data_IF_797185410245
#
_entry.id   IF_797185410245
#
_cell.length_a   1.000
_cell.length_b   1.000
_cell.length_c   1.000
_cell.angle_alpha   90.00
_cell.angle_beta   90.00
_cell.angle_gamma   90.00
#
_symmetry.space_group_name_H-M   'P 1'
#
loop_
_entity.id
_entity.type
_entity.pdbx_description
1 polymer ?
#
# COMPACT_ATOMS: atom_id res chain seq x y z
N UNK A 1 -2.51 14.88 14.08
CA UNK A 1 -3.64 15.09 13.97
C UNK A 1 -4.40 15.29 12.90
N UNK A 2 -5.86 14.77 12.86
CA UNK A 2 -6.50 15.13 12.12
C UNK A 2 -7.00 16.45 11.42
N UNK A 3 -6.88 16.42 10.66
CA UNK A 3 -7.84 17.74 9.84
C UNK A 3 -9.46 17.57 9.90
N UNK A 4 -9.53 18.52 9.83
CA UNK A 4 -11.49 18.28 9.22
C UNK A 4 -11.57 18.30 8.31
N UNK A 5 -12.94 17.19 7.86
CA UNK A 5 -12.83 17.20 6.50
C UNK A 5 -14.20 17.32 6.18
N UNK A 6 -14.10 17.70 4.56
CA UNK A 6 -15.88 18.17 4.16
C UNK A 6 -16.54 16.25 4.48
N UNK A 7 -17.97 17.26 3.91
CA UNK A 7 -18.62 15.20 3.60
C UNK A 7 -18.32 15.06 2.52
N UNK A 8 -18.21 15.91 1.59
CA UNK A 8 -17.76 14.95 0.04
C UNK A 8 -16.74 14.40 0.36
N UNK A 9 -15.44 15.02 0.98
CA UNK A 9 -14.25 14.67 1.35
C UNK A 9 -14.10 13.26 2.20
N UNK A 10 -14.77 12.99 3.18
CA UNK A 10 -14.93 12.00 4.05
C UNK A 10 -15.51 11.16 3.34
N UNK A 11 -16.85 11.41 2.38
CA UNK A 11 -17.98 9.94 1.49
C UNK A 11 -16.52 9.55 0.29
N UNK A 12 -16.19 10.49 0.17
CA UNK A 12 -14.72 10.41 -1.22
C UNK A 12 -13.76 9.19 -0.50
N UNK A 13 -13.24 9.13 0.96
CA UNK A 13 -12.15 8.40 1.52
C UNK A 13 -13.26 6.95 1.50
N UNK A 14 -14.28 6.88 2.65
CA UNK A 14 -15.25 6.33 2.23
C UNK A 14 -15.28 5.38 1.59
N UNK A 15 -15.62 5.21 0.03
CA UNK A 15 -16.35 4.92 -0.90
C UNK A 15 -14.98 4.48 -1.94
N UNK A 16 -14.07 5.31 -1.53
CA UNK A 16 -12.42 4.99 -2.50
C UNK A 16 -11.59 3.31 -3.15
N UNK A 17 -12.10 2.14 -1.89
CA UNK A 17 -11.57 1.14 -1.51
C UNK A 17 -12.97 0.26 -1.30
N UNK A 18 -14.59 0.71 -1.82
CA UNK A 18 -15.47 0.17 -1.69
C UNK A 18 -15.86 0.08 -2.84
N UNK A 19 -16.89 1.05 -2.83
CA UNK A 19 -17.80 0.96 -4.52
C UNK A 19 -16.69 1.20 -5.22
N UNK A 20 -16.27 2.25 -4.82
CA UNK A 20 -14.89 2.53 -6.50
C UNK A 20 -13.82 2.14 -6.80
N UNK A 21 -13.87 0.68 -6.03
CA UNK A 21 -12.68 -0.20 -6.11
C UNK A 21 -11.41 0.49 -6.41
N UNK A 22 -11.10 1.33 -5.60
CA UNK A 22 -9.87 1.92 -6.28
C UNK A 22 -9.68 3.09 -7.11
N UNK A 23 -10.77 3.61 -8.05
CA UNK A 23 -10.67 4.13 -8.96
C UNK A 23 -11.26 5.70 -8.41
N UNK A 24 -10.04 6.59 -8.61
CA UNK A 24 -10.52 8.02 -7.60
C UNK A 24 -11.45 8.66 -8.60
N UNK A 25 -11.96 8.36 -9.85
CA UNK A 25 -12.71 9.58 -10.76
C UNK A 25 -13.76 8.79 -10.20
N UNK A 26 -14.29 7.67 -10.50
CA UNK A 26 -15.63 7.08 -9.94
C UNK A 26 -15.80 7.40 -8.09
N UNK A 27 -14.79 7.36 -7.27
CA UNK A 27 -14.98 8.22 -6.17
C UNK A 27 -15.41 8.93 -5.71
N UNK A 28 -15.27 10.25 -6.69
CA UNK A 28 -15.05 11.33 -6.71
C UNK A 28 -16.42 11.39 -7.34
N UNK A 29 -17.22 10.67 -8.14
CA UNK A 29 -18.50 11.13 -8.46
C UNK A 29 -19.79 10.54 -7.61
N UNK A 30 -19.39 9.15 -6.70
CA UNK A 30 -20.03 8.79 -5.56
C UNK A 30 -19.83 9.74 -4.52
N UNK A 31 -18.97 10.56 -4.17
CA UNK A 31 -18.33 11.18 -3.01
C UNK A 31 -19.74 12.28 -3.41
N UNK A 32 -20.74 12.71 -4.36
CA UNK A 32 -21.09 13.51 -4.70
C UNK A 32 -20.22 14.92 -5.32
N UNK A 33 -18.95 14.94 -5.21
CA UNK A 33 -18.54 15.87 -6.18
C UNK A 33 -18.99 16.26 -7.51
N UNK A 34 -19.42 17.77 -7.77
CA UNK A 34 -19.64 18.17 -9.08
C UNK A 34 -18.75 17.88 -10.15
N UNK A 35 -19.56 17.41 -11.55
CA UNK A 35 -18.69 17.25 -12.76
C UNK A 35 -17.32 18.15 -13.33
N UNK A 36 -17.75 19.12 -12.87
CA UNK A 36 -16.72 20.56 -12.76
C UNK A 36 -15.71 20.49 -12.04
N UNK A 37 -15.69 19.46 -10.71
CA UNK A 37 -14.70 19.46 -9.61
C UNK A 37 -13.34 18.30 -10.66
N UNK A 38 -12.12 19.00 -10.59
CA UNK A 38 -11.39 18.15 -11.07
C UNK A 38 -11.16 17.53 -10.46
N UNK A 39 -10.56 16.36 -10.86
CA UNK A 39 -10.03 15.25 -9.70
C UNK A 39 -9.06 15.13 -9.58
N UNK A 40 -7.84 15.86 -10.32
CA UNK A 40 -6.50 16.03 -9.73
C UNK A 40 -6.34 17.18 -8.39
N UNK A 41 -7.89 18.22 -8.39
CA UNK A 41 -7.47 18.94 -7.10
C UNK A 41 -8.05 17.98 -6.05
N UNK A 42 -8.83 17.26 -6.03
CA UNK A 42 -9.63 16.54 -5.14
C UNK A 42 -8.54 15.32 -4.33
N UNK A 43 -7.57 15.01 -5.40
CA UNK A 43 -6.67 14.43 -4.64
C UNK A 43 -5.42 14.83 -4.20
N UNK A 44 -5.35 16.12 -4.59
CA UNK A 44 -4.06 16.79 -4.35
C UNK A 44 -4.91 16.91 -2.96
N UNK A 45 -5.86 17.83 -2.47
CA UNK A 45 -6.03 18.03 -1.71
C UNK A 45 -6.43 17.29 -0.25
N UNK A 46 -6.48 15.88 -0.72
CA UNK A 46 -6.13 14.72 0.15
C UNK A 46 -5.59 13.41 -0.14
N UNK A 47 -4.15 14.00 -0.52
CA UNK A 47 -3.06 12.85 -0.77
C UNK A 47 -3.19 12.12 0.88
N UNK A 48 -2.34 13.04 1.59
CA UNK A 48 -2.07 12.38 2.77
C UNK A 48 -3.37 11.58 3.55
N UNK A 49 -4.35 11.80 3.25
CA UNK A 49 -5.38 11.02 3.72
C UNK A 49 -5.57 10.05 3.04
N UNK A 50 -5.21 9.93 1.65
CA UNK A 50 -5.27 8.61 0.44
C UNK A 50 -4.21 7.80 0.85
N UNK A 51 -2.84 8.26 1.24
CA UNK A 51 -2.28 7.13 1.71
C UNK A 51 -2.48 6.59 2.86
N UNK A 52 -2.75 7.18 3.71
CA UNK A 52 -3.00 6.61 5.13
C UNK A 52 -4.52 5.89 4.62
N UNK A 53 -5.25 6.00 4.08
CA UNK A 53 -6.12 4.58 3.86
C UNK A 53 -5.55 3.70 3.02
N UNK A 54 -4.95 4.38 2.25
CA UNK A 54 -4.13 2.89 1.67
C UNK A 54 -3.05 1.92 2.17
N UNK A 55 -2.97 2.58 3.31
CA UNK A 55 -2.26 1.47 3.81
C UNK A 55 -2.71 1.03 5.28
N UNK A 56 -3.98 1.61 5.54
CA UNK A 56 -5.03 0.87 5.95
C UNK A 56 -5.77 -0.36 5.66
N UNK A 57 -5.51 -0.06 4.06
CA UNK A 57 -6.37 -0.86 3.21
C UNK A 57 -5.11 -2.53 3.04
N UNK A 58 -4.11 -1.77 3.27
CA UNK A 58 -2.69 -3.18 2.91
C UNK A 58 -3.12 -3.63 4.26
N UNK A 59 -3.02 -3.07 5.33
CA UNK A 59 -2.99 -4.01 6.73
C UNK A 59 -4.12 -5.01 6.78
N UNK A 60 -5.38 -4.38 6.02
CA UNK A 60 -6.60 -4.84 6.24
C UNK A 60 -6.65 -6.13 5.46
N UNK A 61 -6.16 -6.08 4.49
CA UNK A 61 -6.34 -7.17 3.49
C UNK A 61 -4.54 -8.45 3.43
N UNK A 62 -3.97 -7.69 4.55
CA UNK A 62 -2.78 -8.75 5.06
C UNK A 62 -3.13 -10.36 4.79
N UNK A 63 -4.33 -10.20 5.72
CA UNK A 63 -4.94 -11.78 6.21
C UNK A 63 -5.09 -12.75 4.84
N UNK A 64 -6.02 -11.49 3.76
CA UNK A 64 -6.26 -12.32 2.78
C UNK A 64 -4.98 -13.14 2.11
N UNK A 65 -3.80 -12.19 2.23
CA UNK A 65 -2.68 -12.85 1.48
C UNK A 65 -1.77 -14.01 2.21
N UNK A 66 -2.27 -13.88 3.02
CA UNK A 66 -1.82 -14.82 4.04
C UNK A 66 -2.22 -15.87 3.92
N UNK A 67 -3.31 -16.22 4.03
CA UNK A 67 -3.93 -16.97 3.39
C UNK A 67 -3.85 -17.72 2.07
N UNK A 68 -3.85 -16.67 1.05
CA UNK A 68 -3.48 -17.33 -0.07
C UNK A 68 -2.30 -18.26 -0.24
N UNK A 69 -1.09 -17.73 0.86
CA UNK A 69 -0.18 -18.40 0.69
C UNK A 69 -0.36 -19.42 1.49
N UNK A 70 -1.12 -19.48 2.63
CA UNK A 70 -1.18 -20.98 3.01
C UNK A 70 -2.11 -22.10 2.20
N UNK A 71 -3.04 -21.40 1.61
CA UNK A 71 -3.12 -22.07 0.89
C UNK A 71 -2.61 -22.77 -0.50
N UNK A 72 -1.55 -21.83 -1.03
CA UNK A 72 -0.59 -22.36 -1.65
C UNK A 72 -0.58 -24.18 -1.35
N UNK A 73 0.21 -23.81 0.14
CA UNK A 73 1.01 -25.35 0.66
C UNK A 73 0.25 -26.23 0.59
N UNK A 74 -1.38 -26.12 0.44
CA UNK A 74 -1.81 -27.65 0.63
C UNK A 74 -2.30 -27.67 -0.66
N UNK A 75 -2.32 -27.19 -1.97
CA UNK A 75 -2.31 -26.99 -3.60
C UNK A 75 -1.51 -26.42 -4.49
N UNK A 76 -0.24 -27.11 -4.58
CA UNK A 76 0.80 -25.53 -5.39
C UNK A 76 0.64 -26.16 -7.03
N UNK A 77 -0.21 -27.58 -7.03
CA UNK A 77 -1.15 -27.44 -8.83
C UNK A 77 -1.92 -26.60 -9.24
N UNK A 78 -2.27 -25.58 -8.17
CA UNK A 78 -3.52 -24.93 -8.54
C UNK A 78 -2.78 -23.97 -9.11
N UNK A 79 -4.19 -23.87 -10.60
CA UNK A 79 -3.77 -22.66 -11.58
C UNK A 79 -3.66 -21.23 -11.08
N UNK A 80 -2.27 -20.87 -11.91
CA UNK A 80 -2.21 -19.74 -11.80
C UNK A 80 -1.18 -19.66 -10.07
N UNK A 81 -0.71 -20.28 -9.33
CA UNK A 81 -0.28 -20.42 -8.06
C UNK A 81 0.45 -19.39 -8.04
N UNK A 82 1.81 -19.19 -8.93
CA UNK A 82 2.68 -18.33 -9.18
C UNK A 82 2.43 -17.40 -8.89
N UNK A 83 2.29 -16.74 -9.85
CA UNK A 83 1.40 -15.29 -9.64
C UNK A 83 0.55 -15.21 -7.81
N UNK A 84 -0.33 -16.17 -8.28
CA UNK A 84 -1.06 -15.76 -6.93
C UNK A 84 -0.34 -15.61 -5.76
N UNK A 85 0.87 -16.02 -5.50
CA UNK A 85 1.83 -16.76 -3.99
C UNK A 85 2.92 -14.96 -4.74
N UNK A 86 3.04 -14.63 -5.54
CA UNK A 86 4.01 -13.91 -5.81
C UNK A 86 2.66 -11.83 -5.36
N UNK A 87 1.81 -12.13 -5.85
CA UNK A 87 0.93 -11.04 -5.56
C UNK A 87 0.36 -10.84 -4.01
N UNK A 88 0.76 -11.79 -3.38
CA UNK A 88 0.73 -12.27 -1.85
C UNK A 88 1.60 -11.80 -1.32
N UNK A 89 3.10 -11.73 -1.76
CA UNK A 89 4.03 -11.82 -1.28
C UNK A 89 4.21 -10.09 -1.25
N UNK A 90 3.62 -9.31 -2.37
CA UNK A 90 4.05 -8.58 -2.66
C UNK A 90 3.06 -7.41 -1.28
N UNK A 91 2.00 -7.89 -1.20
CA UNK A 91 0.63 -7.43 -0.66
C UNK A 91 1.80 -6.97 0.61
N UNK A 92 1.64 -8.34 1.63
CA UNK A 92 2.53 -8.62 2.83
C UNK A 92 3.94 -8.02 2.86
N UNK A 93 4.53 -7.70 2.06
CA UNK A 93 5.16 -6.79 2.16
C UNK A 93 4.70 -5.58 2.57
N UNK A 94 4.16 -4.78 1.26
CA UNK A 94 3.91 -3.23 1.91
C UNK A 94 3.06 -2.97 2.93
N UNK A 95 2.21 -4.10 3.54
CA UNK A 95 2.04 -3.76 4.65
C UNK A 95 2.92 -3.66 6.10
N UNK A 96 4.43 -4.22 5.85
CA UNK A 96 5.23 -4.39 6.97
C UNK A 96 5.58 -5.46 7.20
N UNK A 97 4.68 -6.61 6.87
CA UNK A 97 4.69 -8.07 7.64
C UNK A 97 5.56 -8.85 6.60
N UNK A 98 6.13 -8.80 5.33
CA UNK A 98 7.37 -9.34 4.68
C UNK A 98 8.26 -9.66 5.40
N UNK A 99 9.50 -10.33 4.53
CA UNK A 99 11.10 -10.31 4.54
C UNK A 99 11.22 -9.09 5.12
N UNK A 100 12.32 -8.79 6.01
CA UNK A 100 12.71 -7.97 6.87
C UNK A 100 14.50 -7.98 5.66
N UNK A 101 14.86 -7.39 4.58
CA UNK A 101 16.43 -7.63 4.57
C UNK A 101 16.87 -6.15 5.73
N UNK A 102 17.18 -6.61 6.54
CA UNK A 102 18.28 -5.03 7.43
C UNK A 102 19.84 -5.21 6.14
N UNK A 103 19.51 -3.83 5.81
CA UNK A 103 20.16 -3.19 5.35
C UNK A 103 20.64 -2.42 6.34
N UNK A 104 21.98 -2.14 6.90
CA UNK A 104 22.55 -1.89 8.07
C UNK A 104 23.10 -0.84 7.45
N UNK A 105 22.63 0.31 7.06
CA UNK A 105 23.45 1.80 6.34
C UNK A 105 23.66 2.24 7.76
N UNK A 106 24.60 1.85 8.29
CA UNK A 106 24.70 3.02 9.54
C UNK A 106 24.97 4.42 8.83
N UNK A 107 24.69 5.28 8.85
CA UNK A 107 25.29 6.79 8.47
C UNK A 107 24.95 7.40 9.99
N UNK A 108 24.84 7.26 10.81
CA UNK A 108 24.88 7.78 12.15
C UNK A 108 26.35 8.01 12.26
N UNK A 109 26.86 8.90 12.36
CA UNK A 109 28.46 8.96 12.53
C UNK A 109 28.68 9.19 11.11
N UNK A 110 28.14 8.91 10.93
CA UNK A 110 28.76 8.89 9.87
C UNK A 110 28.30 8.66 8.57
N UNK A 111 28.74 8.70 8.54
CA UNK A 111 28.45 8.27 7.33
C UNK A 111 28.22 7.26 6.50
N UNK A 112 27.78 7.27 5.99
CA UNK A 112 27.84 6.09 5.23
C UNK A 112 28.45 5.17 4.62
N UNK A 113 28.70 4.96 4.63
CA UNK A 113 29.07 3.59 4.04
C UNK A 113 28.84 2.86 3.45
N UNK A 114 29.09 3.06 3.01
CA UNK A 114 28.89 2.04 2.30
C UNK A 114 29.22 1.50 1.63
N UNK A 115 29.45 0.41 1.97
CA UNK A 115 30.04 0.04 1.62
C UNK A 115 29.59 -1.29 1.36
N UNK A 116 29.85 -1.68 0.56
CA UNK A 116 29.70 -2.42 0.78
C UNK A 116 30.07 -3.89 0.69
N UNK A 117 30.39 -4.21 0.44
CA UNK A 117 30.55 -4.62 1.02
C UNK A 117 30.44 -5.73 0.57
N UNK A 118 31.23 -5.31 0.54
CA UNK A 118 31.64 -5.98 0.22
C UNK A 118 32.43 -6.73 -0.04
N UNK A 119 32.60 -6.34 0.52
CA UNK A 119 33.01 -6.80 0.69
C UNK A 119 33.49 -6.76 0.52
N UNK A 120 33.80 -6.31 1.43
CA UNK A 120 34.41 -6.57 1.75
C UNK A 120 35.40 -6.38 1.78
N UNK A 121 35.17 -6.08 2.34
CA UNK A 121 36.22 -5.23 2.70
C UNK A 121 36.38 -5.09 2.82
N UNK A 122 36.80 -4.49 3.03
CA UNK A 122 36.88 -3.46 3.57
C UNK A 122 37.53 -3.18 4.20
N UNK A 123 37.32 -2.79 4.54
CA UNK A 123 37.76 -2.12 4.35
C UNK A 123 37.68 -2.10 4.35
#
# INVERSE_FOLDING_TARGET
MARLLTENQQKFLEVLFDEANGDVVAAKKLAGYSDSTATRLVVEALKDEIAEATRSYFARTAPKAAMAMTNALYDPTELGIRDKMSAAKDLLDRAGLGKVERVDVNSSGGGVFILPAKVGKNE
#
